data_IF_056854627207
#
_entry.id   IF_056854627207
#
_cell.length_a   1.000
_cell.length_b   1.000
_cell.length_c   1.000
_cell.angle_alpha   90.00
_cell.angle_beta   90.00
_cell.angle_gamma   90.00
#
_symmetry.space_group_name_H-M   'P 1'
#
loop_
_entity.id
_entity.type
_entity.pdbx_description
1 polymer ?
#
# COMPACT_ATOMS: atom_id res chain seq x y z
N UNK A 1 -8.72 -7.05 -11.89
CA UNK A 1 -7.82 -5.43 -11.45
C UNK A 1 -6.40 -5.63 -12.01
N UNK A 2 -5.67 -6.87 -11.28
CA UNK A 2 -4.24 -7.52 -11.40
C UNK A 2 -3.99 -7.35 -12.95
N UNK A 3 -4.59 -7.98 -13.60
CA UNK A 3 -4.09 -7.95 -15.07
C UNK A 3 -4.06 -6.45 -15.56
N UNK A 4 -4.99 -5.39 -15.54
CA UNK A 4 -4.83 -3.90 -15.86
C UNK A 4 -3.41 -3.73 -15.48
N UNK A 5 -3.61 -3.80 -14.31
CA UNK A 5 -2.30 -3.00 -13.54
C UNK A 5 -0.83 -3.59 -13.99
N UNK A 6 -0.51 -5.48 -14.12
CA UNK A 6 0.18 -5.92 -15.17
C UNK A 6 0.68 -5.58 -16.22
N UNK A 7 -0.14 -5.36 -17.36
CA UNK A 7 -0.01 -4.78 -18.44
C UNK A 7 0.37 -3.28 -18.30
N UNK A 8 -0.49 -2.49 -17.61
CA UNK A 8 0.05 -0.89 -17.34
C UNK A 8 1.25 -0.83 -17.39
N UNK A 9 2.25 -1.93 -16.24
CA UNK A 9 3.45 -1.59 -15.52
C UNK A 9 4.49 -2.66 -16.06
N UNK A 10 3.88 -2.82 -17.32
CA UNK A 10 5.30 -4.46 -18.13
C UNK A 10 6.25 -3.40 -18.57
N UNK A 11 5.99 -2.13 -18.78
CA UNK A 11 7.32 -1.42 -19.69
C UNK A 11 8.08 -0.73 -17.95
N UNK A 12 7.62 -0.64 -16.92
CA UNK A 12 8.19 -0.13 -16.11
C UNK A 12 9.47 -0.24 -15.67
N UNK A 13 10.29 0.47 -15.16
CA UNK A 13 11.94 -0.06 -15.24
C UNK A 13 11.38 -0.12 -13.61
N UNK A 14 12.38 -1.44 -12.75
CA UNK A 14 12.29 -1.94 -11.87
C UNK A 14 12.60 -0.90 -10.85
N UNK A 15 13.49 0.06 -10.68
CA UNK A 15 14.36 1.31 -9.91
C UNK A 15 13.39 2.25 -9.92
N UNK A 16 12.20 2.60 -10.84
CA UNK A 16 11.04 3.51 -10.85
C UNK A 16 11.35 4.31 -9.79
N UNK A 17 11.34 5.67 -8.81
CA UNK A 17 10.48 5.81 -7.81
C UNK A 17 9.24 5.76 -7.53
N UNK A 18 8.64 5.15 -5.95
CA UNK A 18 7.86 4.79 -6.11
C UNK A 18 6.44 5.99 -6.48
N UNK A 19 6.52 7.25 -6.12
CA UNK A 19 5.86 8.45 -6.81
C UNK A 19 5.31 8.49 -7.96
N UNK A 20 6.42 8.20 -8.91
CA UNK A 20 6.02 7.85 -10.22
C UNK A 20 5.30 6.45 -10.38
N UNK A 21 5.74 5.36 -10.26
CA UNK A 21 5.09 3.95 -10.33
C UNK A 21 3.76 4.23 -9.34
N UNK A 22 3.46 5.51 -8.54
CA UNK A 22 2.07 5.60 -8.03
C UNK A 22 1.15 6.01 -9.52
N UNK A 23 2.06 7.13 -9.93
CA UNK A 23 1.51 7.89 -10.61
C UNK A 23 0.81 6.96 -12.37
N UNK A 24 2.04 6.34 -12.57
CA UNK A 24 1.39 5.28 -13.47
C UNK A 24 0.74 4.32 -13.39
N UNK A 25 0.51 4.16 -12.57
CA UNK A 25 -0.79 3.04 -12.23
C UNK A 25 -2.17 3.67 -12.08
N UNK A 26 -2.18 4.81 -11.37
CA UNK A 26 -3.34 5.92 -11.02
C UNK A 26 -3.95 5.95 -12.83
N UNK A 27 -2.62 6.64 -13.37
CA UNK A 27 -3.26 6.77 -15.05
C UNK A 27 -3.89 5.39 -15.62
N UNK A 28 -3.26 4.58 -15.49
CA UNK A 28 -3.92 3.33 -15.58
C UNK A 28 -5.43 3.15 -15.32
N UNK A 29 -6.30 3.29 -14.04
CA UNK A 29 -7.14 3.29 -13.53
C UNK A 29 -8.35 3.08 -15.27
N UNK A 30 -8.84 2.22 -14.95
CA UNK A 30 -10.15 2.28 -16.10
C UNK A 30 -11.36 3.26 -15.48
N UNK A 31 -11.76 4.23 -16.66
CA UNK A 31 -12.95 4.94 -16.21
C UNK A 31 -13.84 4.11 -15.51
N UNK A 32 -13.90 3.12 -15.80
CA UNK A 32 -15.35 2.17 -15.41
C UNK A 32 -15.07 1.39 -14.02
N UNK A 33 -13.88 1.91 -13.41
CA UNK A 33 -13.42 1.51 -12.28
C UNK A 33 -13.90 2.47 -10.61
N UNK A 34 -14.58 3.58 -11.31
CA UNK A 34 -14.99 4.39 -10.94
C UNK A 34 -16.24 4.48 -10.65
N UNK A 35 -17.45 3.63 -11.57
CA UNK A 35 -18.68 3.97 -11.84
C UNK A 35 -19.62 2.93 -10.36
N UNK A 36 -19.10 2.06 -9.80
CA UNK A 36 -19.15 0.96 -9.14
C UNK A 36 -18.31 0.92 -8.36
N UNK A 37 -18.89 1.30 -6.42
CA UNK A 37 -18.17 0.84 -5.60
C UNK A 37 -16.92 -0.44 -5.43
N UNK A 38 -17.37 -1.38 -5.66
CA UNK A 38 -17.14 -3.06 -5.84
C UNK A 38 -15.73 -2.39 -7.00
N UNK A 39 -16.15 -2.10 -8.10
CA UNK A 39 -15.06 -1.78 -9.14
C UNK A 39 -13.92 -1.09 -8.73
N UNK A 40 -14.22 0.04 -7.67
CA UNK A 40 -13.23 0.75 -7.05
C UNK A 40 -12.39 0.00 -5.92
N UNK A 41 -13.55 -0.70 -5.28
CA UNK A 41 -12.57 -1.74 -3.97
C UNK A 41 -11.66 -2.18 -4.48
N UNK A 42 -12.02 -3.38 -5.68
CA UNK A 42 -11.50 -4.33 -6.65
C UNK A 42 -10.02 -3.54 -6.86
N UNK A 43 -9.94 -2.36 -7.57
CA UNK A 43 -9.15 -1.56 -7.93
C UNK A 43 -8.00 -0.99 -7.13
N UNK A 44 -8.13 -0.35 -5.69
CA UNK A 44 -7.78 -0.32 -4.39
C UNK A 44 -6.94 -1.45 -3.95
N UNK A 45 -7.39 -2.30 -3.68
CA UNK A 45 -6.83 -3.98 -3.62
C UNK A 45 -5.86 -4.00 -4.16
N UNK A 46 -6.16 -4.13 -5.54
CA UNK A 46 -5.25 -4.49 -6.55
C UNK A 46 -3.85 -3.85 -6.82
N UNK A 47 -4.24 -2.21 -6.90
CA UNK A 47 -3.19 -1.18 -6.65
C UNK A 47 -2.15 -1.68 -5.47
N UNK A 48 -2.77 -1.64 -4.02
CA UNK A 48 -2.00 -2.09 -2.96
C UNK A 48 -0.95 -2.83 -3.00
N UNK A 49 -1.63 -4.24 -3.80
CA UNK A 49 -0.87 -5.86 -3.17
C UNK A 49 0.26 -5.49 -4.47
N UNK A 50 -0.03 -4.69 -5.25
CA UNK A 50 1.50 -4.17 -6.68
C UNK A 50 2.36 -3.58 -5.71
N UNK A 51 1.35 -2.32 -5.38
CA UNK A 51 2.58 -1.11 -4.75
C UNK A 51 3.29 -1.41 -3.80
N UNK A 52 2.63 -2.87 -2.90
CA UNK A 52 3.92 -3.01 -1.61
C UNK A 52 5.01 -3.57 -1.80
N UNK A 53 5.35 -4.44 -3.05
CA UNK A 53 6.38 -5.03 -3.93
C UNK A 53 7.46 -4.06 -3.71
N UNK A 54 7.13 -3.02 -3.99
CA UNK A 54 8.34 -1.55 -4.21
C UNK A 54 8.06 -0.76 -3.27
N UNK A 55 8.00 -0.93 -1.97
CA UNK A 55 8.03 -0.65 -0.57
C UNK A 55 6.48 0.62 -0.39
N UNK A 56 5.23 0.59 -0.98
CA UNK A 56 4.46 0.96 -0.41
C UNK A 56 4.10 0.57 0.65
N UNK A 57 4.06 0.84 1.65
CA UNK A 57 3.54 1.15 2.98
C UNK A 57 2.08 1.56 3.19
N UNK A 58 0.91 -0.11 3.37
CA UNK A 58 -0.35 1.08 3.21
C UNK A 58 -1.12 1.91 4.35
N UNK A 59 -1.57 2.88 4.53
CA UNK A 59 -1.88 3.24 5.85
C UNK A 59 -3.40 3.02 6.21
N UNK A 60 -3.37 1.51 6.12
CA UNK A 60 -4.53 1.25 6.73
C UNK A 60 -4.81 1.17 8.67
N UNK A 61 -5.65 1.23 9.04
CA UNK A 61 -5.96 0.95 10.58
C UNK A 61 -5.02 -0.06 10.80
N UNK A 62 -5.06 -1.25 10.21
CA UNK A 62 -4.91 -2.62 10.10
C UNK A 62 -3.16 -2.43 10.22
N UNK A 63 -2.59 -1.87 9.16
CA UNK A 63 -1.22 -1.48 9.14
C UNK A 63 -0.96 -0.55 10.33
N UNK A 64 -1.62 0.47 10.89
CA UNK A 64 -0.99 1.27 11.99
C UNK A 64 -1.04 0.63 13.03
N UNK A 65 -2.13 -0.14 13.58
CA UNK A 65 -2.17 -0.93 14.51
C UNK A 65 -1.09 -2.03 14.54
N UNK A 66 -0.93 -2.81 13.86
CA UNK A 66 0.74 -3.87 13.43
C UNK A 66 1.78 -2.74 13.53
N UNK A 67 2.00 -1.74 13.05
CA UNK A 67 2.93 -1.01 13.60
C UNK A 67 3.42 -0.68 15.08
N UNK A 68 1.95 -0.25 15.16
CA UNK A 68 1.77 -0.11 17.17
C UNK A 68 1.97 -1.23 17.83
N UNK A 69 1.59 -2.31 17.21
CA UNK A 69 1.74 -3.73 17.85
C UNK A 69 3.67 -4.17 17.73
N UNK A 70 4.36 -3.58 16.98
CA UNK A 70 5.87 -3.93 16.46
C UNK A 70 6.52 -3.40 18.14
N UNK A 71 5.82 -1.99 18.35
CA UNK A 71 6.44 -0.78 19.09
C UNK A 71 6.50 -1.17 20.92
N UNK A 72 8.00 -2.04 21.70
CA UNK A 72 7.69 -2.08 22.36
C UNK A 72 7.12 -1.37 23.36
N UNK A 73 6.29 -1.28 24.17
CA UNK A 73 5.04 -0.27 25.17
C UNK A 73 5.91 0.31 26.08
N UNK A 74 6.95 -0.88 26.43
CA UNK A 74 7.96 -0.44 27.77
C UNK A 74 9.10 -0.93 27.86
N UNK A 75 9.53 0.20 28.24
CA UNK A 75 11.13 0.28 29.10
C UNK A 75 10.57 0.10 30.33
N UNK A 76 10.37 -0.27 31.15
CA UNK A 76 10.14 -0.36 32.22
C UNK A 76 10.91 -1.68 32.62
N UNK A 77 11.48 -1.37 34.03
CA UNK A 77 11.06 -2.09 34.87
C UNK A 77 11.54 -1.01 36.47
N UNK A 78 10.88 -0.93 37.15
CA UNK A 78 10.63 -1.06 38.64
C UNK A 78 11.52 0.06 39.60
N UNK A 79 10.68 1.00 39.81
CA UNK A 79 10.72 1.40 41.15
C UNK A 79 11.60 0.70 42.04
N UNK A 80 12.81 1.25 42.66
CA UNK A 80 13.49 0.53 43.79
C UNK A 80 14.81 1.37 44.21
N UNK A 81 14.46 2.42 44.23
CA UNK A 81 15.64 3.33 45.04
C UNK A 81 15.58 2.93 46.53
N UNK A 82 16.93 2.53 47.16
CA UNK A 82 17.08 2.72 48.42
C UNK A 82 17.03 3.57 49.37
#
# INVERSE_FOLDING_TARGET
>A
MAIIIAKATEDLPADMPLKDRKAAVNRARPHWASITSHAEKSWQAARRDYLVRFGYVPMTKAAREAEKAGLPLFDEPERGAK
#
